data_IF_285872365416
#
_entry.id   IF_285872365416
#
_cell.length_a   1.000
_cell.length_b   1.000
_cell.length_c   1.000
_cell.angle_alpha   90.00
_cell.angle_beta   90.00
_cell.angle_gamma   90.00
#
_symmetry.space_group_name_H-M   'P 1'
#
loop_
_entity.id
_entity.type
_entity.pdbx_description
1 polymer ?
#
# COMPACT_ATOMS: atom_id res chain seq x y z
N UNK A 1 11.06 -21.68 -27.63
CA UNK A 1 10.26 -20.77 -28.07
C UNK A 1 8.38 -21.39 -28.02
N UNK A 2 8.26 -20.16 -26.98
CA UNK A 2 7.05 -20.51 -26.30
C UNK A 2 5.83 -19.95 -27.72
N UNK A 3 4.94 -20.31 -27.78
CA UNK A 3 4.21 -20.39 -29.14
C UNK A 3 3.00 -18.66 -28.93
N UNK A 4 3.61 -18.24 -29.52
CA UNK A 4 2.71 -16.62 -29.41
C UNK A 4 0.87 -16.71 -30.10
N UNK A 5 0.51 -16.14 -28.53
CA UNK A 5 -1.10 -16.25 -28.94
C UNK A 5 -1.64 -14.85 -28.65
N UNK A 6 -2.63 -13.70 -29.15
CA UNK A 6 -3.07 -13.11 -28.40
C UNK A 6 -4.31 -13.09 -28.01
N UNK A 7 -4.31 -12.15 -27.05
CA UNK A 7 -5.59 -12.12 -25.85
C UNK A 7 -6.02 -10.80 -25.63
N UNK A 8 -6.90 -10.70 -24.58
CA UNK A 8 -7.51 -9.73 -23.97
C UNK A 8 -6.67 -9.51 -22.60
N UNK A 9 -6.92 -8.44 -22.18
CA UNK A 9 -6.26 -8.07 -20.74
C UNK A 9 -6.61 -9.06 -19.89
N UNK A 10 -7.73 -9.02 -19.98
CA UNK A 10 -8.32 -9.70 -18.58
C UNK A 10 -7.58 -10.99 -18.40
N UNK A 11 -7.70 -11.35 -19.62
CA UNK A 11 -6.85 -13.26 -20.24
C UNK A 11 -5.78 -13.08 -19.36
N UNK A 12 -4.51 -12.14 -20.21
CA UNK A 12 -3.56 -12.05 -20.10
C UNK A 12 -2.60 -11.85 -18.64
N UNK A 13 -4.04 -11.23 -17.78
CA UNK A 13 -3.24 -10.58 -16.44
C UNK A 13 -2.61 -11.09 -15.26
N UNK A 14 -2.73 -12.45 -15.43
CA UNK A 14 -2.65 -13.39 -14.00
C UNK A 14 -1.23 -14.17 -14.84
N UNK A 15 -1.14 -14.41 -15.84
CA UNK A 15 0.32 -14.77 -16.20
C UNK A 15 1.16 -13.75 -16.46
N UNK A 16 0.72 -12.46 -17.01
CA UNK A 16 1.97 -11.33 -16.97
C UNK A 16 2.08 -10.97 -15.77
N UNK A 17 1.37 -11.12 -14.43
CA UNK A 17 1.53 -10.50 -12.64
C UNK A 17 2.71 -11.75 -12.41
N UNK A 18 2.49 -12.96 -12.81
CA UNK A 18 3.30 -13.94 -12.57
C UNK A 18 4.90 -13.82 -13.06
N UNK A 19 4.81 -13.89 -14.42
CA UNK A 19 5.89 -13.22 -15.07
C UNK A 19 6.59 -12.12 -14.51
N UNK A 20 5.46 -10.87 -13.87
CA UNK A 20 5.71 -9.96 -13.83
C UNK A 20 6.98 -10.02 -12.37
N UNK A 21 6.52 -10.82 -11.40
CA UNK A 21 7.16 -11.05 -10.09
C UNK A 21 8.98 -11.89 -10.37
N UNK A 22 8.56 -12.46 -11.74
CA UNK A 22 9.85 -13.06 -11.73
C UNK A 22 10.71 -12.54 -12.19
N UNK A 23 10.43 -11.52 -13.29
CA UNK A 23 11.18 -10.74 -13.70
C UNK A 23 11.98 -9.49 -12.56
N UNK A 24 10.68 -9.46 -11.66
CA UNK A 24 11.38 -8.44 -11.21
C UNK A 24 12.53 -8.63 -10.05
N UNK A 25 12.13 -10.45 -9.58
CA UNK A 25 12.93 -11.06 -8.76
C UNK A 25 14.48 -10.88 -9.32
N UNK A 26 14.45 -11.28 -10.39
CA UNK A 26 15.77 -11.07 -11.13
C UNK A 26 16.11 -9.81 -11.09
N UNK A 27 15.85 -8.80 -11.50
CA UNK A 27 15.63 -7.33 -11.66
C UNK A 27 16.14 -7.14 -9.89
N UNK A 28 15.93 -7.69 -9.30
CA UNK A 28 16.04 -7.09 -8.07
C UNK A 28 17.56 -7.93 -7.44
N UNK A 29 17.84 -9.04 -7.95
CA UNK A 29 19.33 -10.01 -8.18
C UNK A 29 20.42 -9.05 -8.08
N UNK A 30 20.18 -7.68 -8.56
CA UNK A 30 21.65 -6.72 -8.81
C UNK A 30 21.64 -5.88 -8.20
N UNK A 31 22.19 -4.76 -7.42
CA UNK A 31 22.05 -3.77 -6.55
C UNK A 31 21.98 -2.58 -7.92
N UNK A 32 21.30 -1.50 -7.23
CA UNK A 32 20.82 -0.37 -7.91
C UNK A 32 20.22 -0.81 -9.20
N UNK A 33 19.67 -2.56 -9.65
CA UNK A 33 18.74 -2.48 -10.65
C UNK A 33 17.92 -2.08 -10.94
N UNK A 34 17.07 -1.47 -11.93
CA UNK A 34 15.88 -1.12 -12.17
C UNK A 34 15.12 -1.20 -13.48
N UNK A 35 14.05 -1.00 -13.64
CA UNK A 35 13.17 -1.79 -15.02
C UNK A 35 11.97 -0.79 -15.31
N UNK A 36 12.17 -0.43 -16.66
CA UNK A 36 11.28 1.11 -16.76
C UNK A 36 10.07 -0.08 -16.90
N UNK A 37 8.64 0.92 -16.65
CA UNK A 37 7.12 0.36 -17.13
C UNK A 37 7.01 -0.30 -18.71
N UNK A 38 7.56 0.52 -19.28
CA UNK A 38 7.64 -0.23 -20.68
C UNK A 38 8.58 -1.26 -20.83
N UNK A 39 9.91 -1.53 -20.76
CA UNK A 39 10.46 -2.55 -20.84
C UNK A 39 9.74 -3.64 -19.48
N UNK A 40 9.24 -3.78 -19.12
CA UNK A 40 8.26 -4.87 -17.93
C UNK A 40 7.31 -5.30 -18.45
N UNK A 41 6.51 -4.62 -19.17
CA UNK A 41 5.48 -4.74 -20.47
C UNK A 41 6.28 -5.57 -21.13
N UNK A 42 6.91 -5.29 -22.08
CA UNK A 42 7.46 -5.70 -23.33
C UNK A 42 7.94 -7.35 -22.85
N UNK A 43 8.86 -7.63 -21.59
CA UNK A 43 9.13 -8.94 -21.01
C UNK A 43 8.11 -9.39 -20.45
N UNK A 44 6.86 -9.31 -19.59
CA UNK A 44 6.02 -10.03 -19.13
C UNK A 44 5.05 -10.74 -20.44
N UNK A 45 4.95 -9.70 -21.91
CA UNK A 45 4.53 -10.43 -22.93
C UNK A 45 5.22 -11.38 -23.73
N UNK A 46 6.86 -11.14 -23.65
CA UNK A 46 7.64 -12.23 -24.17
C UNK A 46 7.59 -13.19 -23.86
N UNK A 47 8.13 -13.49 -22.23
CA UNK A 47 8.09 -14.60 -21.64
C UNK A 47 6.86 -14.78 -21.78
N UNK A 48 5.55 -14.79 -21.64
CA UNK A 48 4.36 -15.48 -21.33
C UNK A 48 4.18 -16.13 -22.87
N UNK A 49 4.69 -15.35 -23.61
CA UNK A 49 3.72 -15.39 -25.52
C UNK A 49 2.67 -14.90 -25.25
N UNK A 50 2.25 -14.60 -24.14
CA UNK A 50 0.82 -14.14 -24.38
C UNK A 50 0.89 -12.28 -24.79
N UNK A 51 0.24 -12.10 -25.93
CA UNK A 51 0.41 -10.55 -26.95
C UNK A 51 -0.82 -10.23 -26.87
N UNK A 52 -1.01 -8.90 -26.40
CA UNK A 52 -1.89 -7.59 -26.69
C UNK A 52 -1.82 -6.81 -27.41
N UNK A 53 -3.03 -6.41 -27.65
CA UNK A 53 -2.30 -4.58 -28.93
C UNK A 53 -3.05 -3.21 -27.73
N UNK A 54 -3.67 -3.50 -26.90
CA UNK A 54 -3.87 -3.01 -26.04
C UNK A 54 -2.60 -1.75 -25.34
N UNK A 55 -2.64 -0.27 -25.55
CA UNK A 55 -1.21 -0.31 -25.00
C UNK A 55 -0.79 -0.35 -23.88
N UNK A 56 0.48 -0.56 -23.17
CA UNK A 56 0.89 -0.69 -21.83
C UNK A 56 0.51 -0.25 -20.51
N UNK A 57 0.13 1.34 -21.05
CA UNK A 57 -0.35 2.13 -20.03
C UNK A 57 -1.36 2.05 -19.92
N UNK A 58 -2.48 1.12 -20.23
CA UNK A 58 -3.48 0.58 -19.88
C UNK A 58 -4.03 -0.40 -18.65
N UNK A 59 -3.15 -1.44 -18.49
CA UNK A 59 -3.23 -2.89 -18.30
C UNK A 59 -2.18 -2.87 -17.28
N UNK A 60 -0.64 -2.36 -17.38
CA UNK A 60 0.20 -2.76 -16.46
C UNK A 60 0.03 -2.47 -15.00
N UNK A 61 -0.41 -1.65 -15.04
CA UNK A 61 -1.07 -1.11 -13.66
C UNK A 61 -1.75 -2.10 -12.74
N UNK A 62 -2.65 -2.83 -13.69
CA UNK A 62 -3.39 -4.42 -13.20
C UNK A 62 -2.39 -4.88 -13.11
N UNK A 63 -2.00 -5.68 -13.60
CA UNK A 63 -0.42 -6.52 -13.39
C UNK A 63 0.43 -6.14 -12.07
N UNK A 64 0.76 -4.92 -12.27
CA UNK A 64 1.38 -4.65 -10.75
C UNK A 64 0.56 -4.63 -9.57
N UNK A 65 -1.02 -4.30 -9.80
CA UNK A 65 -1.50 -4.30 -8.29
C UNK A 65 -1.72 -6.07 -7.87
N UNK A 66 -1.50 -6.93 -8.93
CA UNK A 66 -1.62 -8.08 -8.31
C UNK A 66 -0.15 -9.08 -7.67
N UNK A 67 0.51 -8.02 -8.51
CA UNK A 67 2.19 -8.37 -7.84
C UNK A 67 2.16 -8.02 -6.83
N UNK A 68 1.63 -6.60 -6.17
CA UNK A 68 1.95 -6.04 -4.96
C UNK A 68 0.67 -6.61 -3.91
N UNK A 69 -0.26 -7.19 -4.10
CA UNK A 69 -1.19 -7.91 -3.11
C UNK A 69 -0.37 -9.44 -3.12
N UNK A 70 0.58 -9.89 -4.03
CA UNK A 70 1.22 -11.23 -3.70
C UNK A 70 2.26 -11.30 -3.04
N UNK A 71 3.31 -9.86 -3.16
CA UNK A 71 4.39 -9.44 -2.15
C UNK A 71 3.68 -9.70 -0.70
N UNK A 72 3.09 -8.21 -0.25
CA UNK A 72 2.07 -8.26 0.58
C UNK A 72 1.51 -9.73 1.41
N UNK A 73 1.17 -10.79 0.57
CA UNK A 73 0.82 -11.79 1.11
C UNK A 73 1.76 -13.18 1.64
N UNK A 74 2.58 -13.31 0.43
CA UNK A 74 3.72 -14.26 1.07
C UNK A 74 5.31 -13.17 2.17
N UNK A 75 4.46 -11.81 2.59
CA UNK A 75 5.62 -10.79 3.26
C UNK A 75 6.87 -10.51 2.26
N UNK A 76 6.80 -10.50 1.45
CA UNK A 76 7.95 -9.88 0.09
C UNK A 76 7.85 -8.87 0.39
N UNK A 77 9.35 -8.15 0.32
CA UNK A 77 9.96 -6.65 -0.10
C UNK A 77 8.60 -6.62 -1.58
N UNK A 78 8.48 -5.05 -1.48
CA UNK A 78 7.52 -4.56 -2.44
C UNK A 78 8.51 -4.20 -4.13
N UNK A 79 8.39 -5.49 -4.05
CA UNK A 79 8.90 -5.45 -5.87
C UNK A 79 9.28 -4.44 -6.53
N UNK A 80 7.59 -4.41 -6.82
CA UNK A 80 6.68 -2.62 -7.86
C UNK A 80 7.76 -1.69 -7.62
N UNK A 81 8.44 -1.40 -6.29
CA UNK A 81 9.56 0.02 -6.15
C UNK A 81 10.48 -0.26 -7.40
N UNK A 82 10.98 -1.01 -8.08
CA UNK A 82 11.73 -1.38 -8.87
C UNK A 82 11.58 -0.71 -10.07
N UNK A 83 9.86 -0.59 -10.58
CA UNK A 83 9.48 -0.18 -11.96
C UNK A 83 9.71 1.21 -11.46
N UNK A 84 10.12 1.84 -12.69
CA UNK A 84 10.69 3.24 -13.02
C UNK A 84 9.57 3.75 -14.15
N UNK A 85 9.86 5.36 -14.26
CA UNK A 85 9.01 6.33 -15.45
C UNK A 85 10.53 5.74 -16.54
N UNK A 86 11.48 6.14 -16.41
CA UNK A 86 12.40 6.17 -17.16
C UNK A 86 13.25 5.94 -16.19
N UNK A 87 14.59 5.03 -17.29
CA UNK A 87 16.17 4.94 -16.35
C UNK A 87 16.82 6.09 -16.18
N UNK A 88 17.44 6.39 -15.65
CA UNK A 88 18.45 7.23 -15.27
C UNK A 88 17.96 8.81 -15.06
N UNK A 89 16.36 9.41 -14.64
CA UNK A 89 16.49 10.25 -14.30
C UNK A 89 16.63 10.58 -12.78
N UNK A 90 17.37 11.39 -12.30
CA UNK A 90 17.50 12.28 -11.01
C UNK A 90 15.95 12.74 -10.99
N UNK A 91 15.07 11.57 -10.25
CA UNK A 91 14.05 11.75 -9.37
C UNK A 91 14.84 12.04 -7.93
N UNK A 92 14.33 12.88 -7.23
CA UNK A 92 14.27 13.51 -5.80
C UNK A 92 13.46 11.75 -5.52
N UNK A 93 14.21 10.92 -5.19
CA UNK A 93 13.47 9.77 -4.63
C UNK A 93 13.09 9.81 -3.44
N UNK A 94 11.68 9.91 -3.24
CA UNK A 94 10.92 10.17 -1.47
C UNK A 94 11.57 8.74 -0.55
N UNK A 95 12.03 9.10 0.35
CA UNK A 95 12.74 8.45 0.63
C UNK A 95 12.47 6.84 1.62
N UNK A 96 10.90 7.00 1.08
CA UNK A 96 10.15 5.32 0.78
C UNK A 96 10.66 4.54 0.24
N UNK A 97 10.78 5.66 -1.12
CA UNK A 97 10.89 4.57 -1.91
C UNK A 97 12.50 3.96 -2.11
N UNK A 98 13.42 4.64 -1.97
CA UNK A 98 14.94 4.28 -1.95
C UNK A 98 15.02 2.95 -0.77
N UNK A 99 14.12 2.91 0.03
CA UNK A 99 13.46 2.34 1.19
C UNK A 99 13.31 1.02 0.58
N UNK A 100 12.32 0.83 0.17
CA UNK A 100 11.30 -0.06 -1.04
C UNK A 100 12.17 -1.04 -1.86
N UNK A 101 13.14 -0.09 -2.30
CA UNK A 101 14.05 -0.61 -3.63
C UNK A 101 15.24 -1.34 -2.39
N UNK A 102 15.81 -0.74 -1.76
CA UNK A 102 16.74 -1.55 -0.72
C UNK A 102 16.46 -2.81 -0.42
N UNK A 103 14.96 -2.87 0.70
CA UNK A 103 14.44 -4.20 0.84
C UNK A 103 14.53 -5.00 0.02
N UNK A 104 14.03 -4.98 -1.62
CA UNK A 104 14.11 -5.68 -2.50
C UNK A 104 15.74 -6.12 -2.80
N UNK A 105 16.62 -5.69 -2.94
CA UNK A 105 18.08 -5.99 -3.55
C UNK A 105 18.75 -6.74 -2.12
N UNK A 106 18.37 -6.37 -0.71
CA UNK A 106 18.75 -7.10 0.51
C UNK A 106 18.37 -7.98 1.12
N UNK A 107 17.27 -8.59 -0.07
CA UNK A 107 17.04 -10.07 -0.01
C UNK A 107 17.64 -11.06 -1.48
N UNK A 108 17.65 -10.53 -2.34
CA UNK A 108 17.77 -10.91 -3.88
C UNK A 108 19.36 -10.80 -4.38
N UNK A 109 19.57 -9.64 -4.11
CA UNK A 109 21.04 -9.62 -4.61
C UNK A 109 22.04 -9.86 -3.57
N UNK A 110 23.29 -10.56 -4.40
CA UNK A 110 24.53 -11.07 -4.07
C UNK A 110 25.57 -9.88 -4.30
N UNK A 111 25.14 -8.79 -5.00
CA UNK A 111 26.44 -7.81 -5.04
C UNK A 111 26.24 -6.59 -4.45
N UNK A 112 25.82 -6.69 -3.23
CA UNK A 112 25.60 -5.22 -2.53
C UNK A 112 27.32 -4.76 -1.56
N UNK A 113 27.30 -3.65 -1.75
CA UNK A 113 28.77 -3.69 -1.72
C UNK A 113 28.39 -3.54 0.73
N UNK A 114 28.82 -4.46 1.35
CA UNK A 114 29.35 -4.43 3.04
C UNK A 114 28.89 -3.10 3.58
N UNK A 115 29.51 -1.94 2.94
CA UNK A 115 29.15 -0.64 3.46
C UNK A 115 28.18 -0.17 3.44
N UNK A 116 27.06 -0.46 2.48
CA UNK A 116 25.75 0.10 1.96
C UNK A 116 25.10 -0.56 2.80
N UNK A 117 25.15 -1.72 3.30
CA UNK A 117 24.23 -2.86 4.13
C UNK A 117 24.63 -2.19 5.58
N UNK A 118 26.16 -1.80 5.95
CA UNK A 118 26.24 -1.64 7.25
C UNK A 118 25.51 0.20 7.23
N UNK A 119 25.70 0.95 6.56
CA UNK A 119 24.98 2.07 6.73
C UNK A 119 23.46 2.34 6.76
N UNK A 120 22.40 1.20 5.74
CA UNK A 120 21.37 1.40 6.05
C UNK A 120 21.03 0.80 7.06
N UNK A 121 21.87 -0.27 7.62
CA UNK A 121 21.32 -0.87 9.04
C UNK A 121 21.57 0.31 10.25
N UNK A 122 23.04 0.59 10.19
CA UNK A 122 22.80 1.86 11.26
C UNK A 122 21.81 3.06 11.27
N UNK A 123 21.17 3.35 10.15
CA UNK A 123 19.83 4.72 9.54
C UNK A 123 18.95 3.62 10.43
N UNK A 124 18.17 2.78 10.06
CA UNK A 124 17.47 1.98 10.45
C UNK A 124 17.31 1.80 12.51
N UNK A 125 18.40 1.93 13.01
CA UNK A 125 18.55 1.44 14.43
C UNK A 125 19.52 2.73 14.68
N UNK A 126 19.01 4.28 14.03
CA UNK A 126 18.89 5.20 14.53
C UNK A 126 17.69 5.71 14.43
N UNK A 127 16.93 5.32 13.21
CA UNK A 127 15.11 5.58 13.60
C UNK A 127 14.33 4.97 14.50
N UNK A 128 14.82 3.97 15.19
CA UNK A 128 14.40 3.15 15.98
C UNK A 128 14.26 3.85 17.23
N UNK A 129 15.28 4.10 17.45
CA UNK A 129 15.90 4.54 18.29
C UNK A 129 15.45 6.13 19.41
N UNK A 130 15.20 6.67 17.47
CA UNK A 130 14.76 7.90 17.88
C UNK A 130 12.85 8.03 18.32
N UNK A 131 12.03 6.79 18.00
CA UNK A 131 10.90 6.55 17.53
C UNK A 131 10.87 5.81 19.42
N UNK A 132 11.72 5.22 19.75
CA UNK A 132 11.57 4.59 21.06
C UNK A 132 11.86 5.91 22.43
N UNK A 133 12.34 6.82 21.83
CA UNK A 133 12.62 8.10 22.93
C UNK A 133 11.45 9.36 22.56
N UNK A 134 10.86 9.43 21.58
CA UNK A 134 9.46 10.21 21.05
C UNK A 134 8.68 9.26 21.99
N UNK A 135 8.62 7.66 21.64
CA UNK A 135 7.54 6.83 23.01
C UNK A 135 7.90 7.50 24.54
N UNK A 136 9.08 7.48 24.79
CA UNK A 136 9.13 7.80 26.06
C UNK A 136 8.66 9.25 26.65
N UNK A 137 9.30 9.93 25.90
CA UNK A 137 9.09 11.45 25.91
C UNK A 137 7.46 11.92 25.77
N UNK A 138 6.69 10.98 25.08
CA UNK A 138 5.07 10.83 25.11
C UNK A 138 4.51 10.89 26.26
N UNK A 139 4.86 9.25 26.77
CA UNK A 139 4.51 8.87 28.51
C UNK A 139 5.02 9.44 29.12
N UNK A 140 6.33 9.71 29.53
CA UNK A 140 6.32 10.94 30.58
C UNK A 140 6.03 11.88 30.88
N UNK A 141 5.42 12.83 29.50
CA UNK A 141 4.56 13.92 29.42
C UNK A 141 2.92 13.46 29.84
N UNK A 142 2.25 11.99 29.35
CA UNK A 142 1.32 11.50 29.74
C UNK A 142 1.69 11.31 31.68
N UNK A 143 2.23 10.56 31.78
CA UNK A 143 2.10 10.29 33.40
C UNK A 143 2.10 12.20 33.96
N UNK A 144 3.25 13.05 33.85
CA UNK A 144 3.18 14.59 34.46
C UNK A 144 1.74 15.46 34.22
N UNK A 145 1.17 14.83 33.23
CA UNK A 145 -0.30 15.50 33.00
C UNK A 145 -0.61 14.94 34.36
N UNK A 146 -0.84 15.03 35.48
CA UNK A 146 -1.12 14.58 36.63
C UNK A 146 -2.90 15.14 36.74
N UNK A 147 -3.76 14.20 37.42
CA UNK A 147 -5.32 14.07 37.81
C UNK A 147 -5.64 15.70 37.20
N UNK A 148 -6.08 15.67 36.21
CA UNK A 148 -7.30 16.02 35.67
C UNK A 148 -8.67 15.40 36.56
N UNK A 149 -9.02 15.57 37.30
CA UNK A 149 -10.08 15.17 38.34
C UNK A 149 -11.52 14.92 36.73
N UNK A 150 -12.03 14.00 36.59
CA UNK A 150 -12.72 13.41 35.53
C UNK A 150 -13.89 14.63 35.57
N UNK A 151 -13.73 15.68 34.73
CA UNK A 151 -14.85 16.56 34.66
C UNK A 151 -16.29 15.74 34.35
N UNK A 152 -16.75 15.99 35.33
CA UNK A 152 -18.19 14.97 35.13
C UNK A 152 -18.78 15.26 33.82
N UNK A 153 -18.69 14.77 32.71
CA UNK A 153 -19.37 15.10 32.00
C UNK A 153 -20.49 15.26 32.39
N UNK A 154 -21.51 16.45 32.31
CA UNK A 154 -22.86 16.34 32.80
C UNK A 154 -23.71 15.49 31.60
N UNK A 155 -24.17 14.89 32.15
CA UNK A 155 -24.93 13.75 31.32
C UNK A 155 -25.82 14.41 30.27
N UNK A 156 -25.24 14.03 29.19
CA UNK A 156 -25.98 14.46 27.52
C UNK A 156 -27.22 13.46 28.17
N UNK A 157 -28.15 14.32 28.40
CA UNK A 157 -29.68 13.92 28.61
C UNK A 157 -29.81 13.06 27.24
N UNK A 158 -30.42 11.97 27.03
CA UNK A 158 -30.74 11.26 25.94
C UNK A 158 -31.71 12.58 25.17
N UNK A 159 -32.02 13.00 24.11
CA UNK A 159 -32.61 13.90 23.75
C UNK A 159 -33.77 12.45 23.42
N UNK A 160 -35.07 12.46 23.96
CA UNK A 160 -35.94 11.63 23.95
C UNK A 160 -36.58 11.13 22.64
N UNK A 161 -36.30 9.96 21.87
CA UNK A 161 -36.54 9.86 20.47
C UNK A 161 -37.89 10.39 20.21
N UNK A 162 -38.15 11.04 19.20
CA UNK A 162 -39.34 11.78 18.31
C UNK A 162 -40.61 10.10 18.41
N UNK A 163 -41.43 9.99 19.30
CA UNK A 163 -42.11 9.31 18.68
C UNK A 163 -43.02 9.69 17.78
N UNK A 164 -43.12 8.26 17.06
CA UNK A 164 -43.18 8.17 15.75
C UNK A 164 -44.84 7.40 15.69
N UNK A 165 -45.81 8.13 15.14
CA UNK A 165 -47.37 7.34 15.11
C UNK A 165 -46.58 6.18 14.18
N UNK A 166 -47.60 4.69 14.62
CA UNK A 166 -47.18 3.62 14.71
C UNK A 166 -48.27 3.34 13.22
N UNK A 167 -49.01 4.11 12.50
CA UNK A 167 -50.19 3.75 11.72
C UNK A 167 -49.50 4.79 9.93
N UNK A 168 -49.25 5.90 10.33
CA UNK A 168 -48.69 7.03 9.38
C UNK A 168 -47.50 7.72 9.23
N UNK A 169 -46.44 6.67 10.18
CA UNK A 169 -44.91 6.86 10.67
C UNK A 169 -44.63 8.82 10.28
N UNK A 170 -46.05 9.05 10.60
CA UNK A 170 -45.03 10.84 11.11
C UNK A 170 -45.21 10.95 12.55
N UNK A 171 -44.04 12.41 12.67
CA UNK A 171 -43.62 12.37 14.48
C UNK A 171 -45.05 12.56 14.92
N UNK A 172 -45.19 12.13 15.92
CA UNK A 172 -46.20 13.00 16.71
C UNK A 172 -45.86 14.22 17.72
N UNK A 173 -46.69 14.78 17.57
CA UNK A 173 -46.69 15.84 18.53
C UNK A 173 -46.79 15.79 20.04
N UNK A 174 -46.40 16.88 20.82
CA UNK A 174 -46.40 16.56 22.40
C UNK A 174 -47.23 16.12 22.45
N UNK A 175 -48.46 16.21 22.28
CA UNK A 175 -49.99 15.33 22.66
C UNK A 175 -49.89 14.21 22.74
N UNK A 176 -48.85 13.23 22.26
CA UNK A 176 -48.88 12.08 21.72
C UNK A 176 -50.24 11.81 21.02
N UNK A 177 -50.88 12.50 20.06
CA UNK A 177 -52.00 12.10 19.30
C UNK A 177 -51.67 12.60 17.72
N UNK A 178 -51.88 11.67 16.97
CA UNK A 178 -51.80 12.14 15.66
C UNK A 178 -52.79 12.37 15.04
N UNK A 179 -52.76 13.92 14.15
CA UNK A 179 -53.88 14.59 13.77
C UNK A 179 -54.71 13.78 12.95
N UNK A 180 -53.84 13.23 12.41
CA UNK A 180 -54.88 12.50 10.97
C UNK A 180 -55.24 11.24 11.23
N UNK A 181 -54.90 10.51 12.95
CA UNK A 181 -55.55 9.21 12.93
C UNK A 181 -57.04 9.55 14.22
N UNK A 182 -56.52 10.33 14.96
CA UNK A 182 -57.31 10.91 16.29
C UNK A 182 -57.05 10.03 17.47
#
# INVERSE_FOLDING_TARGET
MTAERWVGVNEGSVAWADAAHDILTEVAGHHLAVITRADLAEQVQSRTGLRTRSPYRTWIGSVLAIVVTRAHAEALPPLTSLVVHRAGGDVETEEGVTQARFACYRRYADDIPAEVIALADAEVRAKEAEAAEATRARRTRSSSAGTRAPRTRKPVVPEEAPKICPTCFVQLPASGICDDCG
#
